data_IF_529758022807
#
_entry.id   IF_529758022807
#
_cell.length_a   1.000
_cell.length_b   1.000
_cell.length_c   1.000
_cell.angle_alpha   90.00
_cell.angle_beta   90.00
_cell.angle_gamma   90.00
#
_symmetry.space_group_name_H-M   'P 1'
#
loop_
_entity.id
_entity.type
_entity.pdbx_description
1 polymer ?
#
# COMPACT_ATOMS: atom_id res chain seq x y z
N UNK A 1 23.08 12.62 72.06
CA UNK A 1 22.55 13.24 70.70
C UNK A 1 23.00 12.64 69.70
N UNK A 2 22.06 11.94 68.96
CA UNK A 2 21.66 10.84 68.14
C UNK A 2 21.53 11.44 66.80
N UNK A 3 22.63 11.43 65.52
CA UNK A 3 22.18 12.18 64.50
C UNK A 3 21.74 11.13 63.51
N UNK A 4 20.69 11.33 62.86
CA UNK A 4 20.38 10.26 61.84
C UNK A 4 20.29 10.76 60.82
N UNK A 5 21.59 9.89 60.03
CA UNK A 5 21.91 10.25 58.67
C UNK A 5 20.92 9.65 58.00
N UNK A 6 20.03 10.68 57.15
CA UNK A 6 18.99 10.04 55.81
C UNK A 6 20.10 9.97 54.83
N UNK A 7 19.81 9.14 54.38
CA UNK A 7 20.54 8.07 53.29
C UNK A 7 19.07 8.57 51.89
N UNK A 8 19.57 9.99 51.04
CA UNK A 8 18.63 9.79 50.06
C UNK A 8 19.08 8.76 48.82
N UNK A 9 18.51 8.07 48.33
CA UNK A 9 18.19 6.85 47.26
C UNK A 9 17.78 7.91 46.47
N UNK A 10 18.55 7.76 45.10
CA UNK A 10 18.24 9.23 43.95
C UNK A 10 17.95 7.86 43.23
N UNK A 11 16.33 7.67 42.64
CA UNK A 11 16.52 6.75 41.67
C UNK A 11 16.60 7.86 40.73
N UNK A 12 17.24 7.10 39.81
CA UNK A 12 17.67 8.02 38.00
C UNK A 12 16.23 6.90 37.30
N UNK A 13 15.11 7.95 36.84
CA UNK A 13 14.35 7.49 36.16
C UNK A 13 15.22 7.75 34.97
N UNK A 14 16.06 6.14 34.04
CA UNK A 14 15.97 6.26 32.67
C UNK A 14 14.73 6.37 31.79
N UNK A 15 14.32 7.75 31.36
CA UNK A 15 13.49 7.92 30.46
C UNK A 15 14.40 7.57 28.66
N UNK A 16 13.72 6.24 28.32
CA UNK A 16 14.19 5.69 27.62
C UNK A 16 13.48 6.71 26.61
N UNK A 17 14.20 8.07 25.87
CA UNK A 17 13.06 8.89 24.80
C UNK A 17 13.44 7.68 23.25
N UNK A 18 12.14 7.28 22.88
CA UNK A 18 11.87 5.96 21.88
C UNK A 18 12.08 7.82 20.62
N UNK A 19 13.19 7.61 20.16
CA UNK A 19 12.80 8.67 19.03
C UNK A 19 11.90 7.67 17.90
N UNK A 20 10.77 8.08 17.75
CA UNK A 20 9.88 7.50 16.39
C UNK A 20 10.45 8.50 15.33
N UNK A 21 10.79 8.28 14.33
CA UNK A 21 11.55 8.20 13.43
C UNK A 21 10.45 8.58 12.61
N UNK A 22 9.56 9.45 12.55
CA UNK A 22 8.54 9.82 11.26
C UNK A 22 8.95 10.74 10.18
N UNK A 23 8.59 9.95 9.08
CA UNK A 23 8.94 10.39 7.37
C UNK A 23 8.21 11.69 7.70
N UNK A 24 8.90 12.78 6.83
CA UNK A 24 8.11 13.74 6.77
C UNK A 24 7.19 13.98 5.77
N UNK A 25 5.64 14.51 6.16
CA UNK A 25 4.96 14.38 5.43
C UNK A 25 4.20 14.74 3.88
N UNK A 26 4.87 15.67 3.59
CA UNK A 26 5.84 15.80 2.56
C UNK A 26 6.31 14.89 1.31
N UNK A 27 7.02 14.08 1.76
CA UNK A 27 7.89 12.42 1.20
C UNK A 27 6.41 11.37 1.12
N UNK A 28 4.85 11.49 2.01
CA UNK A 28 4.05 10.97 2.02
C UNK A 28 2.97 11.01 0.89
N UNK A 29 3.06 12.59 0.51
CA UNK A 29 2.57 13.04 -0.37
C UNK A 29 2.40 13.16 -1.53
N UNK A 30 3.79 13.21 -2.29
CA UNK A 30 4.72 12.88 -2.89
C UNK A 30 4.25 11.90 -3.81
N UNK A 31 4.41 10.39 -2.97
CA UNK A 31 4.58 8.93 -3.00
C UNK A 31 2.85 8.86 -3.44
N UNK A 32 1.91 9.24 -2.52
CA UNK A 32 0.62 9.28 -2.82
C UNK A 32 0.16 9.93 -4.04
N UNK A 33 0.62 11.07 -4.78
CA UNK A 33 0.08 11.71 -6.10
C UNK A 33 1.06 10.95 -7.29
N UNK A 34 2.41 10.42 -7.11
CA UNK A 34 3.11 9.68 -7.57
C UNK A 34 2.04 8.27 -8.28
N UNK A 35 1.37 7.48 -7.24
CA UNK A 35 0.84 6.53 -7.26
C UNK A 35 -0.90 6.35 -7.98
N UNK A 36 -1.21 7.88 -7.46
CA UNK A 36 -2.09 8.07 -8.29
C UNK A 36 -2.05 8.25 -10.13
N UNK A 37 -1.45 9.02 -10.14
CA UNK A 37 -0.56 9.17 -11.88
C UNK A 37 0.09 7.89 -12.55
N UNK A 38 0.56 6.47 -11.82
CA UNK A 38 0.87 5.63 -12.03
C UNK A 38 -0.43 4.40 -12.39
N UNK A 39 -1.58 5.06 -10.96
CA UNK A 39 -2.34 3.91 -11.64
C UNK A 39 -3.45 4.50 -12.58
N UNK A 40 -3.09 6.20 -13.13
CA UNK A 40 -4.12 6.38 -14.19
C UNK A 40 -3.50 6.07 -15.59
N UNK A 41 -2.00 6.06 -15.34
CA UNK A 41 -1.35 5.51 -16.99
C UNK A 41 -1.10 4.84 -17.28
N UNK A 42 -1.69 3.40 -16.11
CA UNK A 42 -1.52 2.04 -16.09
C UNK A 42 -2.51 1.34 -16.11
N UNK A 43 -3.20 1.58 -15.13
CA UNK A 43 -3.98 0.82 -14.61
C UNK A 43 -5.73 1.07 -14.81
N UNK A 44 -5.75 2.42 -15.02
CA UNK A 44 -7.38 2.94 -14.83
C UNK A 44 -7.93 2.36 -16.36
N UNK A 45 -7.17 1.87 -17.19
CA UNK A 45 -7.69 1.10 -18.32
C UNK A 45 -8.52 0.14 -18.38
N UNK A 46 -8.31 -0.59 -17.90
CA UNK A 46 -8.74 -2.07 -17.38
C UNK A 46 -9.76 -1.72 -16.32
N UNK A 47 -9.09 -1.05 -14.96
CA UNK A 47 -9.71 -1.30 -13.65
C UNK A 47 -10.84 -0.20 -13.27
N UNK A 48 -11.07 1.02 -14.18
CA UNK A 48 -11.88 2.02 -14.05
C UNK A 48 -11.26 3.20 -13.19
N UNK A 49 -11.54 4.21 -13.01
CA UNK A 49 -11.44 5.48 -12.10
C UNK A 49 -11.92 5.42 -10.85
N UNK A 50 -12.96 4.98 -11.03
CA UNK A 50 -12.73 4.16 -9.35
C UNK A 50 -12.25 2.83 -8.88
N UNK A 51 -11.69 1.95 -9.75
CA UNK A 51 -11.21 0.88 -9.21
C UNK A 51 -12.22 -0.04 -9.79
N UNK A 52 -13.51 -0.65 -9.98
CA UNK A 52 -14.56 -1.14 -10.18
C UNK A 52 -14.18 -2.32 -11.45
N UNK A 53 -13.16 -1.97 -11.85
CA UNK A 53 -12.96 -3.11 -12.83
C UNK A 53 -13.63 -3.01 -14.49
N UNK A 54 -14.52 -1.39 -14.12
CA UNK A 54 -15.44 -0.94 -15.20
C UNK A 54 -14.58 -0.13 -16.48
N UNK A 55 -13.13 -0.21 -16.33
CA UNK A 55 -12.46 0.98 -17.66
C UNK A 55 -12.82 0.45 -18.86
N UNK A 56 -12.51 0.84 -20.21
CA UNK A 56 -12.73 1.09 -21.24
C UNK A 56 -12.36 -0.43 -21.68
N UNK A 57 -11.19 -0.28 -21.66
CA UNK A 57 -11.10 -1.86 -21.72
C UNK A 57 -11.07 -3.32 -21.02
N UNK A 58 -11.97 -2.85 -20.39
CA UNK A 58 -12.36 -4.13 -20.04
C UNK A 58 -13.47 -4.83 -20.22
N UNK A 59 -14.36 -4.05 -20.91
CA UNK A 59 -15.34 -4.51 -22.16
C UNK A 59 -14.46 -6.33 -22.90
N UNK A 60 -13.78 -5.98 -23.73
CA UNK A 60 -13.42 -7.17 -24.16
C UNK A 60 -12.65 -8.47 -23.31
N UNK A 61 -12.85 -8.21 -21.72
CA UNK A 61 -11.80 -9.01 -21.21
C UNK A 61 -12.75 -10.13 -20.31
N UNK A 62 -12.26 -11.40 -20.68
CA UNK A 62 -12.92 -12.33 -19.57
C UNK A 62 -11.96 -13.43 -18.79
N UNK A 63 -11.65 -13.17 -17.47
CA UNK A 63 -12.60 -12.82 -16.52
C UNK A 63 -12.51 -11.33 -16.54
N UNK A 64 -13.25 -10.28 -15.86
CA UNK A 64 -13.27 -8.84 -15.75
C UNK A 64 -12.43 -8.66 -14.92
N UNK A 65 -11.75 -7.44 -15.25
CA UNK A 65 -11.03 -6.53 -13.67
C UNK A 65 -11.47 -6.80 -12.73
N UNK A 66 -10.51 -6.85 -11.17
CA UNK A 66 -10.94 -6.96 -10.13
C UNK A 66 -11.31 -5.62 -9.51
N UNK A 67 -12.73 -5.58 -9.00
CA UNK A 67 -13.31 -4.73 -8.41
C UNK A 67 -12.92 -4.40 -7.08
N UNK A 68 -11.61 -3.28 -7.03
CA UNK A 68 -11.32 -3.04 -5.66
C UNK A 68 -11.90 -2.16 -4.75
N UNK A 69 -13.33 -1.56 -5.01
CA UNK A 69 -13.90 -1.21 -4.29
C UNK A 69 -14.62 -1.97 -3.26
N UNK A 70 -14.49 -3.46 -3.66
CA UNK A 70 -15.09 -4.95 -3.27
C UNK A 70 -14.50 -5.12 -2.14
N UNK A 71 -14.89 -4.27 -1.01
CA UNK A 71 -14.04 -4.35 0.33
C UNK A 71 -13.66 -6.24 0.83
N UNK A 72 -15.15 -6.75 0.82
CA UNK A 72 -15.27 -8.05 1.10
C UNK A 72 -14.00 -8.78 -0.12
N UNK A 73 -13.68 -8.54 -1.39
CA UNK A 73 -13.09 -9.89 -1.87
C UNK A 73 -11.95 -8.51 -2.18
N UNK A 74 -11.47 -7.62 -1.49
CA UNK A 74 -10.26 -7.12 -1.37
C UNK A 74 -9.67 -7.91 -0.24
N UNK A 75 -10.27 -8.01 1.10
CA UNK A 75 -9.70 -8.51 2.22
C UNK A 75 -9.42 -10.05 2.20
N UNK A 76 -9.28 -10.65 1.09
CA UNK A 76 -9.23 -11.66 1.00
C UNK A 76 -7.99 -12.06 0.08
N UNK A 77 -7.21 -10.84 -0.31
CA UNK A 77 -5.83 -11.00 -0.87
C UNK A 77 -4.77 -10.51 -0.02
N UNK A 78 -3.92 -11.18 0.25
CA UNK A 78 -2.61 -10.51 0.74
C UNK A 78 -2.16 -9.53 0.20
N UNK A 79 -1.12 -8.51 0.49
CA UNK A 79 -0.42 -7.74 -0.08
C UNK A 79 0.69 -8.25 -0.85
N UNK A 80 1.32 -9.13 -0.07
CA UNK A 80 2.35 -9.92 -1.28
C UNK A 80 2.02 -10.89 -2.23
N UNK A 81 0.25 -11.45 -2.59
CA UNK A 81 -0.17 -11.36 -3.64
C UNK A 81 -0.49 -10.45 -4.67
N UNK A 82 -0.96 -9.29 -3.88
CA UNK A 82 -0.99 -8.20 -5.02
C UNK A 82 0.51 -7.48 -5.69
N UNK A 83 1.13 -7.52 -4.37
CA UNK A 83 2.44 -6.99 -5.25
C UNK A 83 2.75 -8.16 -6.49
N UNK A 84 2.46 -9.60 -6.23
CA UNK A 84 3.40 -10.12 -7.03
C UNK A 84 2.71 -10.17 -8.39
N UNK A 85 0.98 -9.55 -8.22
CA UNK A 85 0.20 -9.88 -9.40
C UNK A 85 0.50 -8.33 -10.17
N UNK A 86 0.66 -7.38 -9.63
CA UNK A 86 1.25 -6.13 -10.37
C UNK A 86 3.19 -6.26 -10.84
N UNK A 87 3.59 -6.45 -9.76
CA UNK A 87 5.30 -6.63 -10.42
C UNK A 87 5.33 -8.01 -11.71
N UNK A 88 4.62 -9.26 -11.55
CA UNK A 88 5.21 -10.47 -12.23
C UNK A 88 3.82 -10.85 -13.32
N UNK A 89 2.68 -9.79 -13.43
CA UNK A 89 1.76 -10.17 -14.10
C UNK A 89 0.34 -10.84 -13.19
N UNK A 90 -0.84 -10.99 -14.05
CA UNK A 90 -2.04 -12.42 -13.47
C UNK A 90 -1.58 -13.50 -13.55
N UNK A 91 -0.91 -13.84 -14.64
CA UNK A 91 -0.90 -15.81 -14.83
C UNK A 91 0.57 -15.47 -13.71
N UNK A 92 1.27 -15.12 -13.03
CA UNK A 92 1.87 -16.13 -12.23
C UNK A 92 1.50 -16.26 -10.87
N UNK A 93 0.30 -15.83 -10.49
CA UNK A 93 -0.59 -16.01 -9.74
C UNK A 93 -1.74 -16.83 -9.46
N UNK A 94 -2.09 -17.31 -11.06
CA UNK A 94 -3.19 -18.32 -11.50
C UNK A 94 -4.15 -17.39 -12.10
N UNK A 95 -3.86 -16.00 -11.90
CA UNK A 95 -4.90 -15.18 -12.63
C UNK A 95 -4.66 -14.91 -14.15
N UNK A 96 -5.93 -13.78 -14.54
CA UNK A 96 -5.49 -13.65 -15.84
C UNK A 96 -4.53 -13.02 -17.01
N UNK A 97 -3.88 -13.26 -17.83
CA UNK A 97 -2.77 -13.04 -18.08
C UNK A 97 -2.86 -11.71 -19.15
N UNK A 98 -4.25 -10.89 -18.82
CA UNK A 98 -3.99 -9.82 -19.74
C UNK A 98 -3.90 -8.94 -18.49
N UNK A 99 -3.55 -9.13 -17.18
CA UNK A 99 -2.96 -8.42 -16.43
C UNK A 99 -1.39 -8.35 -16.30
N UNK A 100 -0.89 -7.29 -17.41
CA UNK A 100 0.29 -7.32 -17.72
C UNK A 100 1.40 -7.04 -16.34
N UNK A 101 2.50 -7.91 -16.64
CA UNK A 101 3.36 -7.28 -15.70
C UNK A 101 4.33 -6.08 -15.41
N UNK A 102 4.23 -5.23 -14.96
CA UNK A 102 4.60 -4.01 -14.49
C UNK A 102 6.23 -3.37 -13.86
N UNK A 103 6.51 -4.87 -12.79
CA UNK A 103 7.80 -5.01 -12.43
C UNK A 103 9.07 -4.19 -13.41
N UNK A 104 9.28 -4.38 -14.97
CA UNK A 104 10.08 -3.59 -15.61
C UNK A 104 9.95 -2.15 -15.87
N UNK A 105 8.39 -1.46 -15.66
CA UNK A 105 8.55 -0.38 -15.53
C UNK A 105 8.13 0.73 -14.83
N UNK A 106 8.08 0.05 -13.22
CA UNK A 106 7.83 0.53 -11.74
C UNK A 106 8.38 -0.49 -10.76
N UNK A 107 9.09 0.67 -10.45
CA UNK A 107 9.78 -0.17 -9.17
C UNK A 107 9.08 -0.78 -7.60
N UNK A 108 9.66 -1.43 -7.09
CA UNK A 108 9.24 -2.06 -6.33
C UNK A 108 8.19 -0.98 -4.94
N UNK A 109 9.38 0.18 -4.59
CA UNK A 109 8.61 1.32 -3.79
C UNK A 109 7.41 2.04 -4.59
N UNK A 110 7.62 2.28 -5.99
CA UNK A 110 5.86 2.44 -6.40
C UNK A 110 5.02 1.63 -6.80
N UNK A 111 5.27 0.57 -6.91
CA UNK A 111 4.54 -0.68 -6.70
C UNK A 111 3.39 -0.70 -5.13
N UNK A 112 4.47 -0.76 -3.97
CA UNK A 112 4.20 -0.45 -3.01
C UNK A 112 2.95 0.62 -2.71
N UNK A 113 3.77 1.86 -3.18
CA UNK A 113 2.65 2.92 -3.02
C UNK A 113 0.99 2.39 -3.70
N UNK A 114 1.50 2.35 -4.85
CA UNK A 114 0.34 1.89 -6.20
C UNK A 114 -0.93 0.89 -5.24
N UNK A 115 -0.08 -0.29 -4.08
CA UNK A 115 -1.33 -0.90 -3.39
C UNK A 115 -1.95 -0.21 -2.69
N UNK A 116 -1.09 0.50 -2.09
CA UNK A 116 -1.90 1.98 -0.96
C UNK A 116 -3.08 2.68 -1.52
N UNK A 117 -2.70 2.95 -3.01
CA UNK A 117 -3.87 3.91 -4.11
C UNK A 117 -4.73 3.22 -3.78
N UNK A 118 -4.65 1.65 -4.91
CA UNK A 118 -6.07 0.50 -5.14
C UNK A 118 -6.57 0.56 -3.98
N UNK A 119 -5.91 0.22 -2.32
CA UNK A 119 -6.71 0.01 -1.38
C UNK A 119 -7.66 0.97 -0.70
N UNK A 120 -6.90 2.44 -1.22
CA UNK A 120 -7.98 3.32 -1.01
C UNK A 120 -9.51 3.56 -1.39
N UNK A 121 -9.71 2.70 -2.59
CA UNK A 121 -11.14 2.57 -3.27
C UNK A 121 -11.77 1.64 -2.47
N UNK A 122 -11.40 0.94 -1.62
CA UNK A 122 -12.38 0.48 -0.41
C UNK A 122 -12.30 1.11 0.92
N UNK A 123 -12.44 2.34 1.19
CA UNK A 123 -11.81 3.08 2.35
C UNK A 123 -12.98 4.21 2.40
N UNK A 124 -14.00 4.02 1.18
CA UNK A 124 -15.31 4.62 1.46
C UNK A 124 -16.36 4.94 1.95
#
# INVERSE_FOLDING_TARGET
MMQKTQLLVGAAMLTASMLLVQLPAAAQEADSAKAKENYQSYCRKCHGDEGKGDGPGAAMLNPKPRDFADCANMAKHSDDEMFKVISEGGDAVGMSADMQPWGGTLSDPEIRALMKFVHSFCKK
#
